data_IF_985190800344
#
_entry.id   IF_985190800344
#
_cell.length_a   1.000
_cell.length_b   1.000
_cell.length_c   1.000
_cell.angle_alpha   90.00
_cell.angle_beta   90.00
_cell.angle_gamma   90.00
#
_symmetry.space_group_name_H-M   'P 1'
#
loop_
_entity.id
_entity.type
_entity.pdbx_description
1 polymer ?
#
# COMPACT_ATOMS: atom_id res chain seq x y z
N UNK A 1 25.38 13.87 -12.72
CA UNK A 1 25.65 12.67 -12.20
C UNK A 1 24.42 13.48 -10.73
N UNK A 2 23.42 12.44 -11.00
CA UNK A 2 21.82 12.48 -9.84
C UNK A 2 23.09 11.85 -8.70
N UNK A 3 23.08 12.74 -7.49
CA UNK A 3 23.91 11.99 -6.28
C UNK A 3 23.32 10.98 -5.79
N UNK A 4 23.64 9.26 -5.78
CA UNK A 4 23.46 8.61 -5.47
C UNK A 4 22.12 8.74 -4.10
N UNK A 5 21.62 7.86 -3.90
CA UNK A 5 20.76 8.02 -2.36
C UNK A 5 21.47 7.93 -1.51
N UNK A 6 22.02 8.94 -0.25
CA UNK A 6 22.97 8.28 0.54
C UNK A 6 22.23 7.53 1.91
N UNK A 7 20.79 6.97 1.80
CA UNK A 7 19.83 6.79 3.07
C UNK A 7 20.91 5.20 2.99
N UNK A 8 21.19 4.50 1.93
CA UNK A 8 21.94 3.11 2.49
C UNK A 8 22.83 3.12 3.82
N UNK A 9 23.54 4.30 3.45
CA UNK A 9 24.45 4.16 4.64
C UNK A 9 24.09 4.60 6.22
N UNK A 10 22.87 5.10 6.04
CA UNK A 10 22.01 4.99 7.22
C UNK A 10 21.63 3.82 7.79
N UNK A 11 21.15 3.02 6.56
CA UNK A 11 20.24 1.64 7.07
C UNK A 11 21.85 0.96 7.51
N UNK A 12 23.17 0.98 6.59
CA UNK A 12 23.89 0.25 7.21
C UNK A 12 24.55 0.25 8.49
N UNK A 13 24.31 1.82 8.91
CA UNK A 13 24.61 2.52 10.35
C UNK A 13 23.77 2.05 11.40
N UNK A 14 22.20 1.67 11.28
CA UNK A 14 21.53 1.38 12.03
C UNK A 14 20.97 -0.17 12.28
N UNK A 15 21.56 -0.84 11.14
CA UNK A 15 21.24 -2.28 11.58
C UNK A 15 22.58 -3.16 12.19
N UNK A 16 23.88 -2.63 12.23
CA UNK A 16 25.22 -2.93 12.54
C UNK A 16 25.18 -2.62 14.18
N UNK A 17 23.79 -1.41 14.09
CA UNK A 17 24.48 -1.22 16.09
C UNK A 17 23.00 -2.27 16.55
N UNK A 18 22.26 -3.02 15.57
CA UNK A 18 20.79 -3.53 16.43
C UNK A 18 21.40 -5.28 15.90
N UNK A 19 22.03 -5.36 15.00
CA UNK A 19 22.45 -6.86 14.36
C UNK A 19 23.58 -7.55 15.62
N UNK A 20 23.32 -8.65 15.77
CA UNK A 20 24.37 -10.09 16.35
C UNK A 20 24.59 -10.40 15.62
N UNK A 21 25.56 -10.68 14.94
CA UNK A 21 26.66 -12.04 13.90
C UNK A 21 26.73 -13.15 14.88
N UNK A 22 26.96 -13.24 16.08
CA UNK A 22 27.31 -14.73 16.49
C UNK A 22 25.61 -15.56 16.36
N UNK A 23 24.61 -14.70 16.95
CA UNK A 23 23.20 -15.54 17.27
C UNK A 23 22.20 -15.45 15.51
N UNK A 24 23.09 -14.30 14.40
CA UNK A 24 22.35 -13.59 13.61
C UNK A 24 20.88 -13.04 13.79
N UNK A 25 20.92 -12.63 15.11
CA UNK A 25 19.30 -12.05 15.22
C UNK A 25 19.83 -10.38 15.66
N UNK A 26 18.44 -9.83 15.11
CA UNK A 26 18.47 -8.28 15.68
C UNK A 26 17.49 -8.01 17.23
N UNK A 27 18.51 -7.76 17.47
CA UNK A 27 18.01 -7.15 19.21
C UNK A 27 16.70 -6.84 19.45
N UNK A 28 17.27 -5.34 18.59
CA UNK A 28 16.11 -4.03 18.68
C UNK A 28 15.55 -3.95 17.25
N UNK A 29 14.35 -4.96 16.92
CA UNK A 29 14.31 -4.76 15.58
C UNK A 29 13.88 -3.03 15.12
N UNK A 30 13.36 -2.19 15.72
CA UNK A 30 12.39 -1.05 15.64
C UNK A 30 13.35 0.24 15.95
N UNK A 31 13.26 0.69 14.25
CA UNK A 31 13.92 2.04 14.40
C UNK A 31 12.81 3.19 14.50
N UNK A 32 13.41 4.07 15.71
CA UNK A 32 12.69 5.34 15.89
C UNK A 32 12.95 6.65 14.94
N UNK A 33 12.09 8.00 15.17
CA UNK A 33 13.05 9.06 14.43
C UNK A 33 14.14 9.10 15.05
N UNK A 34 13.89 9.66 16.40
CA UNK A 34 15.18 9.72 17.15
C UNK A 34 16.33 8.64 16.73
N UNK A 35 16.52 7.38 16.14
CA UNK A 35 17.59 6.43 16.00
C UNK A 35 18.13 6.80 14.26
N UNK A 36 17.32 7.60 13.49
CA UNK A 36 17.60 7.80 12.59
C UNK A 36 18.20 9.46 12.31
N UNK A 37 17.35 10.50 13.14
CA UNK A 37 18.14 11.52 13.10
C UNK A 37 19.54 11.24 14.38
N UNK A 38 19.66 10.62 15.33
CA UNK A 38 21.15 10.44 15.47
C UNK A 38 22.45 10.04 14.69
N UNK A 39 21.79 8.60 14.10
CA UNK A 39 22.52 8.06 12.71
C UNK A 39 22.94 9.05 11.79
N UNK A 40 21.98 10.09 11.64
CA UNK A 40 22.20 11.20 10.11
C UNK A 40 23.44 11.71 10.64
N UNK A 41 23.18 12.12 12.14
CA UNK A 41 24.24 13.09 12.93
C UNK A 41 25.36 12.88 12.97
N UNK A 42 25.71 11.68 13.27
CA UNK A 42 26.78 10.85 13.48
C UNK A 42 27.71 11.30 12.31
N UNK A 43 26.99 10.27 10.97
CA UNK A 43 27.47 9.89 9.84
C UNK A 43 27.84 11.35 9.21
N UNK A 44 27.07 12.62 8.91
CA UNK A 44 27.29 13.53 8.73
C UNK A 44 29.21 14.50 9.65
N UNK A 45 29.19 13.70 10.22
CA UNK A 45 30.97 13.66 11.10
C UNK A 45 31.64 13.01 10.67
N UNK A 46 31.40 11.73 10.57
CA UNK A 46 32.25 10.92 10.43
C UNK A 46 32.74 10.91 9.26
N UNK A 47 31.54 10.66 8.44
CA UNK A 47 31.58 10.44 6.80
C UNK A 47 30.90 11.62 5.82
N UNK A 48 30.75 12.86 5.97
CA UNK A 48 30.32 13.81 5.57
C UNK A 48 28.88 13.62 4.41
N UNK A 49 28.27 12.74 4.80
CA UNK A 49 26.94 12.90 4.40
C UNK A 49 26.24 14.11 4.15
N UNK A 50 25.44 14.19 3.21
CA UNK A 50 24.36 15.65 3.15
C UNK A 50 23.12 15.54 3.68
N UNK A 51 22.39 14.04 3.83
CA UNK A 51 21.34 14.00 4.02
C UNK A 51 20.32 14.79 5.40
N UNK A 52 19.48 15.45 5.03
CA UNK A 52 19.34 16.67 6.31
C UNK A 52 18.56 15.48 7.56
N UNK A 53 18.82 15.81 8.77
CA UNK A 53 18.13 15.31 9.47
C UNK A 53 16.59 15.57 9.60
N UNK A 54 16.12 16.29 8.66
CA UNK A 54 14.45 16.89 8.57
C UNK A 54 13.63 16.32 8.14
N UNK A 55 12.33 15.55 8.83
CA UNK A 55 11.33 14.64 8.68
C UNK A 55 11.72 13.03 8.19
N UNK A 56 12.29 12.94 10.01
CA UNK A 56 12.51 11.37 9.60
C UNK A 56 12.05 10.14 9.46
N UNK A 57 10.32 10.48 9.72
CA UNK A 57 8.86 9.74 9.49
C UNK A 57 8.58 9.10 8.48
N UNK A 58 9.21 10.22 7.17
CA UNK A 58 9.02 9.85 5.77
C UNK A 58 10.25 8.45 5.31
N UNK A 59 11.33 8.65 6.55
CA UNK A 59 12.70 8.09 5.79
C UNK A 59 12.67 6.66 4.70
N UNK A 60 11.72 5.70 5.56
CA UNK A 60 11.58 4.21 5.01
C UNK A 60 10.82 4.31 3.47
N UNK A 61 9.81 5.31 3.77
CA UNK A 61 8.73 5.53 2.88
C UNK A 61 9.08 6.05 1.40
N UNK A 62 10.08 7.20 1.44
CA UNK A 62 10.80 7.47 0.34
C UNK A 62 11.77 6.78 -0.50
N UNK A 63 12.30 6.06 0.60
CA UNK A 63 12.95 4.78 -0.04
C UNK A 63 12.39 3.62 -0.70
N UNK A 64 11.04 2.94 0.17
CA UNK A 64 10.64 2.25 -1.01
C UNK A 64 9.41 2.68 -1.92
N UNK A 65 9.54 4.40 -2.32
CA UNK A 65 9.35 4.69 -3.47
C UNK A 65 9.64 4.30 -4.85
N UNK A 66 11.23 4.18 -4.34
CA UNK A 66 12.08 3.88 -5.77
C UNK A 66 11.76 2.96 -6.42
N UNK A 67 11.63 2.26 -7.74
CA UNK A 67 11.67 1.43 -8.14
C UNK A 67 13.25 0.53 -8.42
N UNK A 68 14.28 1.04 -7.73
CA UNK A 68 15.85 0.92 -7.79
C UNK A 68 16.06 0.15 -5.73
N UNK A 69 14.85 0.39 -5.12
CA UNK A 69 15.28 -0.01 -4.15
C UNK A 69 16.11 -1.35 -3.30
N UNK A 70 15.52 -2.29 -4.05
CA UNK A 70 16.26 -3.57 -4.11
C UNK A 70 17.80 -3.08 -4.43
N UNK A 71 18.11 -2.69 -5.16
CA UNK A 71 19.75 -2.47 -5.97
C UNK A 71 20.18 -1.40 -5.19
N UNK A 72 19.63 -0.84 -3.88
CA UNK A 72 20.28 0.18 -3.41
C UNK A 72 20.20 -0.36 -1.76
N UNK A 73 19.46 -1.77 -1.46
CA UNK A 73 19.14 -2.01 -0.28
C UNK A 73 20.86 -2.72 -0.13
N UNK A 74 21.44 -1.98 1.22
CA UNK A 74 22.76 -2.68 1.59
C UNK A 74 22.60 -3.85 1.63
N UNK A 75 23.97 -4.40 0.55
CA UNK A 75 24.44 -5.93 0.37
C UNK A 75 24.71 -6.33 1.86
N UNK A 76 25.03 -6.03 2.65
CA UNK A 76 25.36 -7.08 4.01
C UNK A 76 23.75 -7.03 4.82
N UNK A 77 23.11 -6.72 4.70
CA UNK A 77 21.67 -6.88 5.52
C UNK A 77 20.64 -7.33 4.46
N UNK A 78 20.98 -7.54 3.30
CA UNK A 78 20.46 -8.48 2.13
C UNK A 78 21.04 -10.26 2.42
N UNK A 79 22.20 -10.01 2.62
CA UNK A 79 23.32 -11.23 2.69
C UNK A 79 22.70 -11.70 4.39
N UNK A 80 22.44 -10.71 5.42
CA UNK A 80 21.96 -11.73 6.84
C UNK A 80 20.35 -12.15 6.86
N UNK A 81 19.82 -11.90 5.31
CA UNK A 81 18.53 -12.25 5.13
C UNK A 81 17.10 -11.14 5.74
N UNK A 82 18.06 -10.06 5.78
CA UNK A 82 16.94 -9.12 6.80
C UNK A 82 16.42 -7.61 5.30
N UNK A 83 14.86 -7.26 5.66
CA UNK A 83 14.76 -6.42 4.99
C UNK A 83 14.14 -5.42 6.23
N UNK A 84 13.16 -4.22 5.62
CA UNK A 84 12.62 -3.35 6.59
C UNK A 84 11.23 -3.12 6.34
N UNK A 85 10.64 -2.93 7.21
CA UNK A 85 8.72 -2.89 6.84
C UNK A 85 8.46 -1.50 7.80
N UNK A 86 7.52 -0.98 6.82
CA UNK A 86 6.65 0.26 7.62
C UNK A 86 6.18 -0.23 9.19
N UNK A 87 6.72 0.94 10.13
CA UNK A 87 6.10 0.85 11.76
C UNK A 87 5.54 1.93 11.49
N UNK A 88 3.86 2.02 12.59
CA UNK A 88 3.40 3.56 12.59
C UNK A 88 3.35 3.45 14.33
N UNK A 89 2.84 4.85 14.35
CA UNK A 89 2.83 4.88 15.74
C UNK A 89 4.13 5.42 16.73
N UNK A 90 4.03 6.15 17.82
CA UNK A 90 4.68 5.95 18.59
C UNK A 90 6.49 6.43 18.01
N UNK A 91 6.53 7.65 17.38
CA UNK A 91 8.03 7.87 16.63
C UNK A 91 8.77 6.60 15.98
N UNK A 92 7.90 6.08 15.75
CA UNK A 92 8.85 4.69 14.91
C UNK A 92 8.42 4.78 13.67
N UNK A 93 9.39 4.59 12.76
CA UNK A 93 9.52 4.71 11.26
C UNK A 93 9.69 3.60 10.52
N UNK A 94 10.69 2.42 11.30
CA UNK A 94 10.55 0.65 10.32
C UNK A 94 11.21 -0.06 11.50
N UNK A 95 10.73 -1.40 11.07
CA UNK A 95 11.13 -2.27 12.03
C UNK A 95 11.90 -3.25 10.58
N UNK A 96 13.31 -3.55 11.21
CA UNK A 96 14.31 -4.93 10.24
C UNK A 96 13.50 -6.07 10.72
N UNK A 97 13.20 -6.73 9.75
CA UNK A 97 12.43 -8.10 9.73
C UNK A 97 13.33 -9.08 8.78
N UNK A 98 13.22 -10.28 9.60
CA UNK A 98 14.00 -11.28 8.59
C UNK A 98 13.08 -11.33 7.28
N UNK A 99 13.67 -12.09 6.35
CA UNK A 99 13.15 -12.75 5.04
C UNK A 99 12.20 -13.45 5.74
N UNK A 100 10.73 -13.66 4.52
CA UNK A 100 9.61 -14.34 4.83
C UNK A 100 10.20 -15.87 3.92
N UNK A 101 9.93 -16.94 4.53
CA UNK A 101 10.32 -18.22 3.52
C UNK A 101 9.76 -18.05 1.91
N UNK A 102 10.63 -18.61 1.54
CA UNK A 102 11.00 -18.54 -0.09
C UNK A 102 11.18 -17.08 -0.96
N UNK A 103 11.39 -15.80 -0.02
CA UNK A 103 11.92 -14.58 -0.37
C UNK A 103 13.34 -14.34 -0.58
N UNK A 104 13.30 -13.77 -2.47
CA UNK A 104 14.96 -13.81 -2.59
C UNK A 104 15.35 -12.26 -2.75
N UNK A 105 14.56 -11.34 -2.61
CA UNK A 105 14.75 -9.95 -2.36
C UNK A 105 14.12 -9.31 -1.18
N UNK A 106 14.99 -8.28 -1.03
CA UNK A 106 14.43 -6.86 0.34
C UNK A 106 12.98 -6.91 0.24
N UNK A 107 12.73 -6.25 -1.01
CA UNK A 107 11.23 -5.36 -1.08
C UNK A 107 10.53 -6.35 -2.37
N UNK A 108 10.15 -7.75 -2.14
CA UNK A 108 9.01 -8.54 -3.56
C UNK A 108 8.02 -7.21 -3.88
N UNK A 109 7.67 -7.07 -5.14
CA UNK A 109 6.44 -6.40 -6.04
C UNK A 109 5.07 -7.24 -5.76
N UNK A 110 4.61 -7.22 -4.62
CA UNK A 110 3.66 -8.25 -4.50
C UNK A 110 2.40 -7.66 -5.34
N UNK A 111 2.56 -6.55 -6.32
CA UNK A 111 1.04 -5.92 -7.24
C UNK A 111 1.51 -6.06 -8.59
N UNK A 112 2.16 -6.67 -9.28
CA UNK A 112 2.40 -6.77 -10.39
C UNK A 112 0.94 -7.72 -10.98
N UNK A 113 0.38 -7.14 -12.01
CA UNK A 113 -0.86 -7.76 -12.83
C UNK A 113 -0.96 -9.00 -13.53
N UNK A 114 -0.93 -9.90 -13.28
CA UNK A 114 -0.28 -11.32 -14.13
C UNK A 114 -0.47 -11.22 -15.67
N UNK A 115 0.32 -12.03 -16.34
CA UNK A 115 0.35 -12.10 -17.62
C UNK A 115 -1.30 -12.32 -18.51
N UNK A 116 -2.07 -13.71 -17.21
CA UNK A 116 -2.49 -14.18 -17.83
C UNK A 116 -4.06 -13.15 -17.49
N UNK A 117 -4.20 -12.03 -16.19
CA UNK A 117 -4.86 -11.69 -15.79
C UNK A 117 -5.55 -11.17 -16.95
N UNK A 118 -7.17 -11.16 -16.50
CA UNK A 118 -7.93 -10.62 -17.92
C UNK A 118 -8.14 -9.02 -17.92
N UNK A 119 -7.81 -8.28 -19.22
CA UNK A 119 -8.39 -7.42 -19.17
C UNK A 119 -9.52 -6.87 -20.34
N UNK A 120 -10.48 -6.39 -19.32
CA UNK A 120 -12.02 -5.70 -19.00
C UNK A 120 -11.77 -4.17 -19.89
N UNK A 121 -12.62 -3.95 -21.34
CA UNK A 121 -12.67 -3.24 -22.05
C UNK A 121 -13.43 -1.79 -21.10
N UNK A 122 -13.48 -0.79 -21.01
CA UNK A 122 -14.15 0.39 -19.92
C UNK A 122 -14.57 1.36 -21.73
N UNK A 123 -15.95 1.84 -21.62
CA UNK A 123 -16.51 2.67 -22.86
C UNK A 123 -16.19 4.24 -21.80
N UNK A 124 -14.83 4.73 -22.47
CA UNK A 124 -15.09 6.40 -21.49
C UNK A 124 -15.69 6.98 -21.63
N UNK A 125 -16.86 6.92 -22.30
CA UNK A 125 -17.93 8.11 -23.31
C UNK A 125 -18.33 9.07 -21.62
N UNK A 126 -18.87 8.58 -21.13
CA UNK A 126 -19.37 8.78 -19.40
C UNK A 126 -18.66 9.73 -19.06
N UNK A 127 -17.05 10.04 -19.60
CA UNK A 127 -16.37 11.33 -19.05
C UNK A 127 -16.25 12.25 -19.91
N UNK A 128 -16.89 13.62 -20.20
CA UNK A 128 -16.52 14.50 -20.51
C UNK A 128 -15.75 14.82 -21.33
N UNK A 129 -15.20 15.25 -22.97
CA UNK A 129 -14.08 15.05 -23.42
C UNK A 129 -13.00 15.95 -23.14
N UNK A 130 -13.57 17.30 -22.46
CA UNK A 130 -12.45 18.57 -21.43
C UNK A 130 -11.87 18.00 -20.51
N UNK A 131 -12.66 16.65 -19.52
CA UNK A 131 -12.15 15.76 -18.37
C UNK A 131 -10.86 14.70 -19.06
N UNK A 132 -11.20 14.25 -19.78
CA UNK A 132 -10.56 13.02 -20.40
C UNK A 132 -9.30 13.88 -21.22
N UNK A 133 -8.85 15.40 -21.43
CA UNK A 133 -7.60 15.83 -22.07
C UNK A 133 -7.55 16.37 -21.13
N UNK A 134 -7.79 17.05 -19.86
CA UNK A 134 -7.38 18.00 -18.60
C UNK A 134 -6.85 16.65 -17.22
N UNK A 135 -7.29 15.48 -17.76
CA UNK A 135 -6.90 14.44 -16.36
C UNK A 135 -4.79 14.64 -16.29
N UNK A 136 -5.13 14.30 -14.78
CA UNK A 136 -3.89 14.72 -14.08
C UNK A 136 -2.89 13.25 -13.94
N UNK A 137 -1.32 13.41 -13.96
CA UNK A 137 -0.60 12.71 -13.64
C UNK A 137 -0.89 12.20 -12.27
N UNK A 138 -1.59 11.93 -11.33
CA UNK A 138 -1.88 11.92 -9.93
C UNK A 138 -3.04 10.71 -9.44
N UNK A 139 -2.66 10.32 -8.64
CA UNK A 139 -3.40 9.35 -7.62
C UNK A 139 -4.94 9.95 -7.64
N UNK A 140 -4.94 11.02 -7.07
CA UNK A 140 -6.49 11.60 -6.74
C UNK A 140 -7.15 11.52 -8.32
N UNK A 141 -6.57 11.98 -9.78
CA UNK A 141 -6.99 11.36 -10.83
C UNK A 141 -7.35 10.16 -11.08
N UNK A 142 -6.61 9.17 -10.50
CA UNK A 142 -6.70 7.83 -10.68
C UNK A 142 -8.27 7.23 -10.09
N UNK A 143 -8.15 7.83 -8.94
CA UNK A 143 -9.45 7.06 -8.21
C UNK A 143 -10.66 8.01 -8.64
N UNK A 144 -10.70 9.11 -9.21
CA UNK A 144 -11.56 9.80 -9.71
C UNK A 144 -12.54 9.17 -11.13
N UNK A 145 -11.11 8.55 -11.88
CA UNK A 145 -11.45 7.85 -13.08
C UNK A 145 -12.20 6.52 -12.57
N UNK A 146 -11.68 5.86 -11.82
CA UNK A 146 -12.10 4.64 -11.41
C UNK A 146 -13.91 4.86 -10.67
N UNK A 147 -14.04 5.66 -9.89
CA UNK A 147 -15.29 6.19 -9.73
C UNK A 147 -15.95 6.26 -11.07
N UNK A 148 -15.95 7.82 -11.60
CA UNK A 148 -16.34 7.57 -12.79
C UNK A 148 -17.07 7.42 -14.22
N UNK A 149 -16.21 6.17 -13.74
CA UNK A 149 -16.30 5.22 -14.70
C UNK A 149 -16.80 3.88 -14.14
N UNK A 150 -17.10 3.63 -13.07
CA UNK A 150 -17.42 2.65 -11.76
C UNK A 150 -16.89 1.41 -12.16
N UNK A 151 -15.64 1.57 -11.98
CA UNK A 151 -14.26 0.65 -12.26
C UNK A 151 -14.81 -1.03 -11.64
N UNK A 152 -14.46 -0.25 -10.25
CA UNK A 152 -14.58 -0.94 -8.84
C UNK A 152 -16.30 -1.35 -9.16
N UNK A 153 -17.47 -0.60 -9.17
CA UNK A 153 -18.67 -1.87 -9.50
C UNK A 153 -18.53 -2.91 -10.66
N UNK A 154 -17.87 -2.40 -11.65
CA UNK A 154 -17.65 -3.62 -12.81
C UNK A 154 -16.96 -4.57 -12.31
N UNK A 155 -16.17 -4.25 -11.34
CA UNK A 155 -15.36 -5.59 -10.91
C UNK A 155 -15.87 -6.81 -10.36
N UNK A 156 -16.42 -5.71 -9.19
CA UNK A 156 -17.28 -6.85 -8.03
C UNK A 156 -18.54 -7.16 -8.65
N UNK A 157 -19.31 -6.75 -10.08
CA UNK A 157 -19.94 -7.59 -10.46
C UNK A 157 -19.62 -8.35 -11.32
N UNK A 158 -18.41 -8.56 -12.26
CA UNK A 158 -18.20 -9.60 -13.01
C UNK A 158 -17.11 -10.66 -12.65
N UNK A 159 -15.94 -10.42 -12.00
CA UNK A 159 -14.65 -10.55 -10.87
C UNK A 159 -15.00 -11.72 -9.73
N UNK A 160 -15.31 -10.37 -8.95
CA UNK A 160 -15.53 -10.87 -7.56
C UNK A 160 -16.01 -12.06 -7.60
N UNK A 161 -15.97 -12.44 -6.28
CA UNK A 161 -16.73 -13.70 -5.52
C UNK A 161 -18.06 -13.26 -4.65
N UNK A 162 -17.59 -12.21 -4.59
CA UNK A 162 -18.82 -11.67 -3.19
C UNK A 162 -20.33 -11.48 -4.26
N UNK A 163 -21.45 -11.64 -3.46
CA UNK A 163 -22.33 -11.32 -4.33
C UNK A 163 -23.16 -10.27 -4.25
N UNK A 164 -22.01 -9.12 -4.61
CA UNK A 164 -22.33 -7.82 -4.78
C UNK A 164 -23.74 -6.88 -5.05
N UNK A 165 -24.94 -6.45 -4.10
CA UNK A 165 -25.84 -5.68 -4.41
C UNK A 165 -25.38 -4.69 -5.45
N UNK A 166 -24.93 -3.43 -4.18
CA UNK A 166 -24.14 -2.01 -4.42
C UNK A 166 -23.40 -1.36 -3.61
N UNK A 167 -22.01 -0.81 -4.43
CA UNK A 167 -20.75 -0.11 -3.92
C UNK A 167 -21.30 1.07 -4.43
N UNK A 168 -20.88 1.98 -3.12
CA UNK A 168 -21.18 3.07 -2.70
C UNK A 168 -19.71 3.73 -2.86
N UNK A 169 -18.83 4.89 -3.30
CA UNK A 169 -18.49 5.47 -3.25
C UNK A 169 -18.28 6.35 -1.88
N UNK A 170 -17.46 6.39 -0.53
CA UNK A 170 -17.96 7.36 0.56
C UNK A 170 -17.08 8.53 0.52
N UNK A 171 -15.77 8.35 0.53
CA UNK A 171 -14.61 9.71 0.51
C UNK A 171 -13.53 9.33 -0.11
N UNK A 172 -13.17 10.07 -0.19
CA UNK A 172 -11.47 10.35 -0.39
C UNK A 172 -10.36 10.80 0.00
N UNK A 173 -9.57 10.50 0.27
CA UNK A 173 -8.50 11.14 1.35
C UNK A 173 -8.54 11.56 2.79
N UNK A 174 -8.79 10.24 3.58
CA UNK A 174 -9.17 10.21 4.62
C UNK A 174 -7.88 10.37 5.13
N UNK A 175 -7.93 11.23 6.02
CA UNK A 175 -6.55 11.98 6.45
C UNK A 175 -6.31 11.11 8.28
N UNK A 176 -5.23 10.68 8.20
CA UNK A 176 -4.96 9.38 9.54
C UNK A 176 -3.58 9.06 9.11
N UNK A 177 -3.26 8.34 10.16
CA UNK A 177 -1.78 7.47 9.98
C UNK A 177 -2.10 5.75 10.04
N UNK A 178 -2.23 5.02 8.74
CA UNK A 178 -1.92 5.51 7.79
C UNK A 178 -3.33 6.21 7.19
N UNK A 179 -3.04 7.32 5.99
CA UNK A 179 -3.90 7.45 5.07
C UNK A 179 -4.69 7.24 4.44
N UNK A 180 -5.70 7.34 3.86
CA UNK A 180 -6.71 5.81 3.25
C UNK A 180 -6.99 7.03 1.79
N UNK A 181 -6.38 6.61 0.64
CA UNK A 181 -7.05 6.98 -0.72
C UNK A 181 -8.46 7.10 -0.76
N UNK A 182 -9.05 6.01 -0.89
CA UNK A 182 -10.71 6.17 -0.97
C UNK A 182 -10.97 4.94 -0.31
N UNK A 183 -12.71 5.29 0.43
CA UNK A 183 -13.11 4.90 1.29
C UNK A 183 -14.32 4.37 0.14
N UNK A 184 -15.00 2.82 0.44
CA UNK A 184 -16.41 2.52 -0.13
C UNK A 184 -17.31 1.49 0.72
N UNK A 185 -18.68 1.74 0.50
CA UNK A 185 -19.48 1.16 1.12
C UNK A 185 -19.99 -0.18 -0.20
N UNK A 186 -19.82 -1.26 0.67
CA UNK A 186 -20.52 -3.01 -0.38
C UNK A 186 -21.39 -2.58 0.62
N UNK A 187 -22.50 -3.51 -0.39
CA UNK A 187 -23.73 -3.98 0.33
C UNK A 187 -24.04 -5.53 -0.30
N UNK A 188 -23.78 -6.50 -0.17
CA UNK A 188 -23.96 -8.07 -0.46
C UNK A 188 -24.72 -9.00 0.20
N UNK A 189 -25.16 -10.01 -0.85
CA UNK A 189 -25.99 -11.18 0.46
C UNK A 189 -25.49 -12.32 0.62
N UNK A 190 -25.86 -12.04 1.92
CA UNK A 190 -25.31 -13.64 2.66
C UNK A 190 -25.97 -14.39 3.51
N UNK A 191 -26.24 -15.54 2.72
CA UNK A 191 -27.15 -16.42 3.74
C UNK A 191 -28.75 -15.83 3.15
N UNK A 192 -28.95 -15.41 2.34
CA UNK A 192 -30.49 -14.88 2.15
C UNK A 192 -30.79 -13.07 2.37
N UNK A 193 -29.77 -13.05 3.32
CA UNK A 193 -29.91 -11.41 3.78
C UNK A 193 -28.70 -10.69 3.30
N UNK A 194 -29.35 -9.13 3.35
CA UNK A 194 -28.59 -8.28 2.67
C UNK A 194 -27.32 -7.70 4.02
N UNK A 195 -25.73 -7.78 3.37
CA UNK A 195 -25.24 -6.89 4.66
C UNK A 195 -24.21 -6.08 4.48
N UNK A 196 -23.49 -5.48 5.16
CA UNK A 196 -22.87 -4.46 4.75
C UNK A 196 -21.13 -4.84 5.16
N UNK A 197 -20.07 -4.16 4.23
CA UNK A 197 -18.74 -4.12 4.43
C UNK A 197 -18.25 -2.69 3.93
N UNK A 198 -17.24 -2.52 4.65
CA UNK A 198 -16.06 -1.62 3.71
C UNK A 198 -14.85 -1.74 2.95
N UNK A 199 -14.57 -1.02 2.24
CA UNK A 199 -13.72 -0.97 1.06
C UNK A 199 -12.62 -0.17 1.36
N UNK A 200 -11.44 -0.36 1.84
CA UNK A 200 -10.08 0.76 1.52
C UNK A 200 -9.74 0.77 0.17
N UNK A 201 -9.20 1.49 -0.71
CA UNK A 201 -8.69 1.69 -1.74
C UNK A 201 -7.67 2.30 -1.65
N UNK A 202 -5.91 1.71 -1.83
CA UNK A 202 -5.03 2.16 -2.10
C UNK A 202 -4.74 2.39 -3.61
N UNK A 203 -4.32 3.85 -4.05
CA UNK A 203 -4.02 4.25 -6.02
C UNK A 203 -2.67 4.38 -5.75
N UNK A 204 -2.30 4.32 -6.55
CA UNK A 204 -0.74 4.36 -6.68
C UNK A 204 -0.22 4.52 -8.36
N UNK A 205 0.25 5.21 -9.31
CA UNK A 205 0.61 5.53 -10.56
C UNK A 205 2.11 4.93 -11.03
N UNK A 206 2.96 5.53 -10.08
CA UNK A 206 4.76 5.53 -10.28
C UNK A 206 5.25 4.70 -8.96
N UNK A 207 4.50 4.99 -8.14
CA UNK A 207 5.54 4.67 -6.56
C UNK A 207 4.84 3.17 -6.70
N UNK A 208 5.39 2.69 -6.23
CA UNK A 208 4.88 0.99 -6.07
C UNK A 208 3.92 1.07 -4.61
N UNK A 209 2.86 0.18 -4.55
CA UNK A 209 1.81 -0.02 -4.07
C UNK A 209 3.06 -0.74 -2.70
N UNK A 210 2.37 -0.02 -1.46
CA UNK A 210 3.05 -1.06 -0.33
C UNK A 210 1.76 -1.64 0.73
N UNK A 211 2.54 -3.15 0.71
CA UNK A 211 1.83 -3.78 1.57
C UNK A 211 1.12 -3.22 3.15
N UNK A 212 2.05 -3.29 3.66
CA UNK A 212 2.32 -2.44 5.12
C UNK A 212 0.91 -1.18 5.75
N UNK A 213 1.32 -0.30 4.13
CA UNK A 213 0.14 0.73 4.07
C UNK A 213 -1.35 -0.03 3.96
N UNK A 214 -1.58 -1.04 3.56
CA UNK A 214 -3.23 -1.48 3.34
C UNK A 214 -3.34 -2.24 4.37
N UNK A 215 -2.33 -2.80 5.11
CA UNK A 215 -2.99 -3.61 6.06
C UNK A 215 -3.11 -2.44 7.50
N UNK A 216 -2.21 -1.46 7.80
CA UNK A 216 -2.56 -0.54 8.34
C UNK A 216 -3.98 0.30 8.51
N UNK A 217 -4.53 0.45 7.27
CA UNK A 217 -5.40 1.34 6.74
C UNK A 217 -6.79 0.41 7.07
N UNK A 218 -6.73 -1.04 6.98
CA UNK A 218 -7.63 -2.23 7.14
C UNK A 218 -7.81 -2.10 8.43
N UNK A 219 -6.91 -2.04 9.67
CA UNK A 219 -6.95 -2.05 10.92
C UNK A 219 -7.55 -0.96 11.79
N UNK A 220 -7.03 0.32 10.84
CA UNK A 220 -7.60 1.52 11.13
C UNK A 220 -9.58 1.49 10.81
N UNK A 221 -9.71 0.81 9.61
CA UNK A 221 -11.11 1.33 9.23
C UNK A 221 -12.12 0.57 10.19
N UNK A 222 -11.28 -1.12 10.75
CA UNK A 222 -11.99 -1.98 11.24
C UNK A 222 -12.78 -1.40 12.63
N UNK A 223 -11.09 -0.57 13.32
CA UNK A 223 -11.41 -0.20 14.35
C UNK A 223 -12.59 1.07 14.75
N UNK A 224 -12.66 1.96 13.38
CA UNK A 224 -13.54 3.25 13.09
C UNK A 224 -15.15 2.56 13.25
N UNK A 225 -15.19 1.28 12.46
CA UNK A 225 -16.97 0.48 12.55
C UNK A 225 -17.24 0.29 13.85
N UNK A 226 -16.08 -0.77 14.71
CA UNK A 226 -16.45 -0.68 16.15
C UNK A 226 -16.83 0.22 16.94
N UNK A 227 -16.14 1.64 16.11
CA UNK A 227 -16.31 2.75 17.54
C UNK A 227 -17.56 3.45 16.82
N UNK A 228 -18.18 3.23 16.01
CA UNK A 228 -19.41 4.60 15.35
C UNK A 228 -20.05 3.31 15.32
N UNK A 229 -21.27 3.87 16.35
CA UNK A 229 -22.74 3.01 16.15
C UNK A 229 -23.44 3.05 14.81
N UNK A 230 -23.41 4.04 13.89
CA UNK A 230 -23.59 3.81 12.32
C UNK A 230 -23.08 2.75 11.93
N UNK A 231 -21.85 2.44 11.66
CA UNK A 231 -20.99 1.59 11.08
C UNK A 231 -20.86 0.33 12.12
N UNK A 232 -21.59 -0.41 13.23
CA UNK A 232 -21.84 -1.75 14.02
C UNK A 232 -22.46 -2.27 12.65
N UNK A 233 -22.90 -2.45 11.77
CA UNK A 233 -23.16 -3.49 10.89
C UNK A 233 -22.50 -3.85 9.95
N UNK A 234 -21.10 -3.30 9.69
CA UNK A 234 -19.97 -3.75 8.81
C UNK A 234 -19.41 -4.96 9.83
N UNK A 235 -19.39 -5.97 8.58
CA UNK A 235 -19.30 -7.54 9.28
C UNK A 235 -17.45 -7.59 8.45
N UNK A 236 -17.04 -7.10 7.65
CA UNK A 236 -15.46 -7.25 7.12
C UNK A 236 -14.89 -5.47 6.59
N UNK A 237 -13.88 -5.58 6.52
CA UNK A 237 -13.11 -4.83 5.69
C UNK A 237 -12.55 -5.38 4.65
N UNK A 238 -12.86 -5.16 3.11
CA UNK A 238 -11.84 -5.37 1.88
C UNK A 238 -11.08 -4.47 1.61
N UNK A 239 -9.86 -5.32 1.37
CA UNK A 239 -8.72 -4.14 1.03
C UNK A 239 -8.41 -4.20 -0.34
N UNK A 240 -8.53 -3.18 -1.44
CA UNK A 240 -8.23 -2.94 -2.57
C UNK A 240 -7.20 -2.21 -2.75
N UNK A 241 -5.97 -2.43 -3.72
CA UNK A 241 -5.39 -1.81 -4.43
C UNK A 241 -5.70 -1.11 -5.78
N UNK A 242 -5.10 -0.22 -6.62
CA UNK A 242 -5.31 0.39 -7.88
C UNK A 242 -3.76 0.91 -8.87
N UNK A 243 -3.41 0.22 -9.47
CA UNK A 243 -2.43 0.97 -10.00
C UNK A 243 -2.74 1.23 -11.64
N UNK A 244 -1.85 1.72 -12.12
CA UNK A 244 -1.81 2.91 -13.82
C UNK A 244 -0.75 1.68 -14.27
N UNK A 245 -0.60 0.41 -15.04
CA UNK A 245 0.36 -0.07 -15.79
C UNK A 245 0.62 -0.29 -17.33
N UNK A 246 1.48 -0.23 -17.98
CA UNK A 246 1.46 0.00 -19.70
C UNK A 246 1.60 -1.68 -19.71
N UNK A 247 0.95 -1.93 -20.38
CA UNK A 247 1.04 -3.61 -21.35
C UNK A 247 0.98 -3.94 -22.57
N UNK A 248 1.75 -4.12 -23.59
CA UNK A 248 1.09 -4.31 -25.12
C UNK A 248 1.02 -2.63 -25.92
N UNK A 249 1.55 -2.01 -24.80
CA UNK A 249 1.63 -0.37 -25.31
C UNK A 249 0.93 0.74 -25.31
N UNK A 250 -0.46 -0.19 -24.46
CA UNK A 250 -1.54 0.26 -24.31
C UNK A 250 -1.64 0.78 -22.05
N UNK A 251 -2.52 1.54 -21.88
CA UNK A 251 -2.10 1.87 -20.17
C UNK A 251 -3.43 1.26 -20.13
N UNK A 252 -3.64 0.43 -18.72
CA UNK A 252 -4.15 -0.11 -17.92
C UNK A 252 -4.18 0.44 -16.63
N UNK A 253 -5.69 0.36 -16.43
CA UNK A 253 -5.83 0.56 -14.32
C UNK A 253 -6.11 -1.18 -14.10
N UNK A 254 -4.68 -1.48 -13.24
CA UNK A 254 -4.80 -2.68 -12.62
C UNK A 254 -5.53 -2.53 -11.69
N UNK A 255 -6.49 -3.18 -10.70
CA UNK A 255 -7.44 -3.30 -9.96
C UNK A 255 -6.78 -5.06 -9.14
N UNK A 256 -6.56 -4.59 -8.08
CA UNK A 256 -6.19 -5.79 -6.77
C UNK A 256 -7.10 -5.67 -5.89
N UNK A 257 -8.05 -7.21 -6.06
CA UNK A 257 -9.07 -7.46 -4.76
C UNK A 257 -8.68 -8.34 -3.88
N UNK A 258 -8.12 -7.70 -2.50
CA UNK A 258 -7.36 -8.80 -1.49
C UNK A 258 -9.24 -9.36 -1.16
N UNK A 259 -8.61 -10.75 -0.22
CA UNK A 259 -9.47 -11.09 0.66
C UNK A 259 -9.91 -10.32 1.54
N UNK A 260 -11.41 -10.69 1.68
CA UNK A 260 -11.95 -10.21 3.11
C UNK A 260 -11.33 -10.13 4.66
N UNK A 261 -11.22 -9.18 5.36
CA UNK A 261 -10.53 -9.14 6.12
C UNK A 261 -11.92 -8.52 7.49
N UNK A 262 -12.17 -9.35 8.50
CA UNK A 262 -13.20 -9.29 9.70
C UNK A 262 -13.17 -8.39 10.13
N UNK A 263 -13.85 -7.60 10.81
CA UNK A 263 -13.93 -6.03 11.97
C UNK A 263 -13.52 -6.74 13.14
N UNK A 264 -13.62 -8.17 13.21
CA UNK A 264 -12.73 -8.41 14.69
C UNK A 264 -11.21 -8.74 15.11
N UNK A 265 -10.78 -9.13 13.38
CA UNK A 265 -9.26 -9.12 13.20
C UNK A 265 -8.45 -8.01 12.87
N UNK A 266 -9.10 -7.16 12.31
CA UNK A 266 -8.29 -5.49 12.34
C UNK A 266 -8.50 -5.24 13.32
N UNK A 267 -9.61 -5.07 13.89
CA UNK A 267 -9.40 -4.33 15.40
C UNK A 267 -8.63 -5.02 16.28
N UNK A 268 -8.35 -6.33 16.38
CA UNK A 268 -7.43 -6.93 17.31
C UNK A 268 -5.87 -6.71 16.66
N UNK A 269 -5.76 -6.78 15.69
CA UNK A 269 -4.64 -6.08 15.22
C UNK A 269 -4.20 -4.80 15.20
N UNK A 270 -4.88 -3.65 15.11
CA UNK A 270 -5.06 -2.36 15.48
C UNK A 270 -4.59 -1.94 17.07
N UNK A 271 -5.64 -2.96 17.43
CA UNK A 271 -5.39 -2.86 19.11
C UNK A 271 -4.24 -2.96 19.69
N UNK A 272 -3.66 -4.35 18.87
CA UNK A 272 -1.81 -4.89 19.59
C UNK A 272 -1.14 -4.11 19.03
N UNK A 273 -1.07 -3.56 17.85
CA UNK A 273 -0.57 -2.53 17.27
C UNK A 273 0.30 -3.90 16.14
N UNK A 274 -0.15 -4.85 15.72
CA UNK A 274 0.61 -6.04 14.79
C UNK A 274 -0.69 -5.92 13.36
N UNK A 275 -1.07 -4.46 12.84
CA UNK A 275 -1.56 -4.62 11.75
C UNK A 275 -0.88 -5.45 11.07
N UNK A 276 0.36 -5.20 10.78
CA UNK A 276 1.13 -5.67 9.79
C UNK A 276 1.24 -7.20 9.85
N UNK A 277 0.65 -7.98 10.46
CA UNK A 277 0.68 -9.13 10.33
C UNK A 277 -0.76 -10.04 10.08
N UNK A 278 -1.49 -8.85 9.51
CA UNK A 278 -2.74 -9.07 8.84
C UNK A 278 -2.56 -9.90 7.48
N UNK A 279 -3.46 -10.96 7.55
CA UNK A 279 -3.07 -11.59 5.95
C UNK A 279 -3.16 -10.51 5.02
N UNK A 280 -2.45 -10.75 3.73
CA UNK A 280 -2.79 -9.59 2.57
C UNK A 280 -2.60 -10.44 1.59
N UNK A 281 -3.71 -11.47 1.05
CA UNK A 281 -4.04 -11.67 -0.32
C UNK A 281 -5.06 -11.21 -1.30
N UNK A 282 -4.13 -11.22 -2.50
CA UNK A 282 -4.69 -11.16 -3.65
C UNK A 282 -5.94 -12.21 -4.13
N UNK A 283 -7.20 -11.59 -4.23
CA UNK A 283 -8.12 -12.70 -4.45
C UNK A 283 -8.37 -12.65 -5.70
N UNK A 284 -8.53 -11.36 -6.66
CA UNK A 284 -8.39 -11.07 -7.74
C UNK A 284 -7.30 -10.08 -8.51
N UNK A 285 -7.39 -10.00 -9.66
CA UNK A 285 -6.58 -9.00 -10.29
C UNK A 285 -7.23 -8.84 -11.46
N UNK A 286 -7.45 -7.49 -12.31
CA UNK A 286 -7.64 -7.73 -13.00
C UNK A 286 -7.40 -6.07 -14.05
N UNK A 287 -7.29 -6.16 -15.09
CA UNK A 287 -7.02 -4.71 -15.53
C UNK A 287 -7.63 -4.20 -16.28
N UNK A 288 -8.15 -2.75 -16.92
CA UNK A 288 -8.73 -2.37 -16.88
C UNK A 288 -8.51 -1.29 -18.03
N UNK A 289 -8.99 -1.47 -19.85
CA UNK A 289 -8.44 -0.77 -20.58
C UNK A 289 -9.84 0.41 -21.00
N UNK A 290 -9.84 1.75 -21.06
CA UNK A 290 -10.36 2.91 -21.16
C UNK A 290 -10.29 3.34 -22.77
N UNK A 291 -11.60 3.16 -23.58
CA UNK A 291 -11.97 3.58 -24.65
C UNK A 291 -12.82 4.99 -24.86
N UNK A 292 -12.57 5.95 -24.93
CA UNK A 292 -11.38 5.95 -25.82
C UNK A 292 -10.69 6.26 -24.35
N UNK A 293 -9.41 7.06 -24.87
CA UNK A 293 -8.20 6.93 -24.19
C UNK A 293 -8.35 8.34 -22.94
N UNK A 294 -7.83 7.87 -21.77
CA UNK A 294 -8.34 9.22 -20.83
C UNK A 294 -7.15 9.88 -20.29
N UNK A 295 -6.32 11.03 -20.41
CA UNK A 295 -5.26 11.83 -20.30
C UNK A 295 -4.98 11.46 -18.70
N UNK A 296 -3.49 11.05 -18.49
CA UNK A 296 -3.11 10.72 -17.35
C UNK A 296 -4.39 9.36 -16.55
N UNK A 297 -4.35 8.97 -17.54
CA UNK A 297 -4.27 7.24 -17.48
C UNK A 297 -3.11 6.58 -18.19
#
# INVERSE_FOLDING_TARGET
MSRDSEKPIVFSHLFNSVYDPDSGNVRESTVTQQHIQEAIMILQQEEGISLQVGNPANFLKDFLRSHSRNAWWPQEIADAGFTARQSYGESRVFDFIPYAEGQTVPFPDEFLLPDTAPIHPIEAVSLPSAARALGRGDEAWLIQVCVNQRILQTHFALFSDIDVVDLFHLQNSLKGRPEIDAVFLLVFNAGGEQKKALMTLEAKRKDPILPDQIKGQVGLMAKQSRKRVDLSDIEFIIPAATSVIRRNGETIIAIFEMEPISVADGVAAHDSRTSHDLPLVIAKSVGYALSPKVSGI
#
